data_IF_085868356093
#
_entry.id   IF_085868356093
#
_cell.length_a   1.000
_cell.length_b   1.000
_cell.length_c   1.000
_cell.angle_alpha   90.00
_cell.angle_beta   90.00
_cell.angle_gamma   90.00
#
_symmetry.space_group_name_H-M   'P 1'
#
loop_
_entity.id
_entity.type
_entity.pdbx_description
1 polymer ?
#
# COMPACT_ATOMS: atom_id res chain seq x y z
N UNK A 1 -0.40 1.89 12.67
CA UNK A 1 -1.38 3.14 11.76
C UNK A 1 -0.45 4.23 11.69
N UNK A 2 0.30 5.07 12.86
CA UNK A 2 0.51 6.04 12.31
C UNK A 2 1.88 6.06 11.43
N UNK A 3 2.31 5.13 10.68
CA UNK A 3 3.41 5.14 10.18
C UNK A 3 2.85 5.37 8.50
N UNK A 4 2.03 4.35 8.09
CA UNK A 4 1.01 3.76 6.93
C UNK A 4 0.35 5.65 6.77
N UNK A 5 0.20 6.67 7.36
CA UNK A 5 -0.62 7.86 7.41
C UNK A 5 0.75 8.88 6.94
N UNK A 6 1.28 8.63 7.86
CA UNK A 6 3.00 9.24 7.10
C UNK A 6 3.26 9.13 6.05
N UNK A 7 3.61 7.84 5.46
CA UNK A 7 4.11 7.33 4.25
C UNK A 7 2.45 7.85 2.90
N UNK A 8 1.39 7.80 3.33
CA UNK A 8 0.23 8.29 2.16
C UNK A 8 0.76 10.16 2.08
N UNK A 9 0.63 10.57 3.56
CA UNK A 9 1.06 11.98 3.29
C UNK A 9 2.12 12.66 2.58
N UNK A 10 3.11 12.18 2.90
CA UNK A 10 4.46 11.83 2.05
C UNK A 10 4.44 11.47 0.78
N UNK A 11 3.52 10.84 0.35
CA UNK A 11 3.56 10.11 -1.08
C UNK A 11 2.21 11.37 -1.60
N UNK A 12 1.74 11.93 -0.98
CA UNK A 12 0.83 13.00 -1.71
C UNK A 12 1.81 14.33 -2.02
N UNK A 13 2.44 14.43 -1.11
CA UNK A 13 3.08 15.94 -1.18
C UNK A 13 4.38 15.27 -2.37
N UNK A 14 5.23 13.91 -2.73
CA UNK A 14 5.56 13.53 -3.73
C UNK A 14 4.92 13.19 -5.14
N UNK A 15 3.67 12.83 -4.62
CA UNK A 15 2.58 12.69 -6.07
C UNK A 15 2.20 14.41 -6.76
N UNK A 16 2.00 15.33 -5.67
CA UNK A 16 1.86 16.67 -6.62
C UNK A 16 3.07 16.83 -7.71
N UNK A 17 4.34 16.42 -7.26
CA UNK A 17 5.44 16.50 -8.48
C UNK A 17 5.75 15.59 -9.14
N UNK A 18 4.41 14.57 -9.21
CA UNK A 18 5.06 13.38 -10.24
C UNK A 18 3.69 13.78 -10.86
N UNK A 19 4.04 13.08 -12.14
CA UNK A 19 2.54 12.90 -13.51
C UNK A 19 1.87 11.93 -12.70
N UNK A 20 0.49 11.94 -13.55
CA UNK A 20 -1.01 12.01 -13.15
C UNK A 20 -1.29 10.74 -13.48
N UNK A 21 -0.48 9.92 -14.55
CA UNK A 21 -0.36 9.15 -14.46
C UNK A 21 0.32 7.85 -13.71
N UNK A 22 1.20 8.04 -13.22
CA UNK A 22 1.92 7.53 -11.71
C UNK A 22 1.11 7.55 -10.62
N UNK A 23 0.56 8.41 -10.41
CA UNK A 23 -0.53 8.66 -9.31
C UNK A 23 -1.31 7.45 -9.47
N UNK A 24 -1.79 7.88 -10.17
CA UNK A 24 -3.29 6.89 -10.58
C UNK A 24 -3.10 5.33 -10.42
N UNK A 25 -1.66 5.02 -10.98
CA UNK A 25 -1.27 3.40 -10.45
C UNK A 25 -1.27 3.06 -9.57
N UNK A 26 -0.87 4.21 -8.70
CA UNK A 26 -0.15 4.25 -7.06
C UNK A 26 -1.32 3.74 -6.13
N UNK A 27 -2.30 4.85 -6.77
CA UNK A 27 -3.65 4.76 -5.92
C UNK A 27 -4.68 3.61 -6.34
N UNK A 28 -4.17 2.68 -7.53
CA UNK A 28 -5.65 1.75 -7.95
C UNK A 28 -4.47 0.38 -7.17
N UNK A 29 -3.20 0.25 -7.04
CA UNK A 29 -2.69 -0.42 -6.38
C UNK A 29 -2.87 -0.41 -5.05
N UNK A 30 -2.79 0.49 -4.29
CA UNK A 30 -2.88 0.77 -2.81
C UNK A 30 -4.63 0.30 -2.80
N UNK A 31 -5.68 0.62 -3.66
CA UNK A 31 -6.78 0.23 -3.43
C UNK A 31 -7.27 -1.35 -3.05
N UNK A 32 -6.60 -1.87 -4.62
CA UNK A 32 -6.12 -3.33 -4.24
C UNK A 32 -6.10 -3.94 -3.11
N UNK A 33 -4.95 -3.44 -2.49
CA UNK A 33 -4.40 -4.28 -1.20
C UNK A 33 -5.31 -4.02 -0.10
N UNK A 34 -5.94 -2.81 0.28
CA UNK A 34 -6.60 -2.84 0.83
C UNK A 34 -7.81 -3.31 0.67
N UNK A 35 -8.32 -3.64 -0.18
CA UNK A 35 -9.47 -4.45 -0.80
C UNK A 35 -8.95 -5.99 -0.13
N UNK A 36 -8.33 -6.63 -0.11
CA UNK A 36 -7.91 -7.83 0.15
C UNK A 36 -7.85 -7.71 1.18
N UNK A 37 -6.71 -6.80 2.10
CA UNK A 37 -6.62 -6.43 3.45
C UNK A 37 -7.99 -6.91 4.28
N UNK A 38 -9.23 -5.69 3.88
CA UNK A 38 -10.35 -5.76 4.64
C UNK A 38 -11.11 -7.10 4.52
N UNK A 39 -11.12 -7.59 2.93
CA UNK A 39 -12.00 -9.03 3.07
C UNK A 39 -11.32 -10.25 4.13
N UNK A 40 -9.55 -10.07 4.01
CA UNK A 40 -8.71 -11.03 4.74
C UNK A 40 -9.74 -10.91 6.23
N UNK A 41 -9.44 -9.75 6.73
CA UNK A 41 -10.06 -9.15 8.17
C UNK A 41 -11.44 -9.44 8.64
N UNK A 42 -12.76 -9.61 7.25
CA UNK A 42 -13.87 -9.97 7.76
C UNK A 42 -13.45 -11.41 7.93
N UNK A 43 -13.00 -12.33 6.79
CA UNK A 43 -12.41 -13.76 6.93
C UNK A 43 -12.24 -13.95 8.35
N UNK A 44 -11.07 -13.34 8.61
CA UNK A 44 -10.44 -13.69 10.24
C UNK A 44 -12.07 -12.77 11.33
N UNK A 45 -12.59 -12.13 10.81
CA UNK A 45 -13.64 -11.89 12.28
C UNK A 45 -14.81 -13.35 12.21
N UNK A 46 -14.81 -13.77 11.28
CA UNK A 46 -15.63 -14.95 11.02
C UNK A 46 -14.63 -16.13 11.54
N UNK A 47 -13.45 -16.27 11.12
CA UNK A 47 -12.66 -17.31 12.01
C UNK A 47 -11.20 -16.75 12.11
N UNK A 48 -11.32 -15.96 13.11
CA UNK A 48 -9.88 -16.06 14.08
C UNK A 48 -8.81 -16.99 14.24
N UNK A 49 -9.25 -17.77 14.50
CA UNK A 49 -7.99 -19.20 14.65
C UNK A 49 -7.69 -19.69 13.24
N UNK A 50 -7.66 -19.33 12.32
CA UNK A 50 -7.25 -19.41 10.79
C UNK A 50 -5.87 -18.99 10.71
N UNK A 51 -5.11 -19.39 10.85
CA UNK A 51 -3.45 -19.28 10.90
C UNK A 51 -3.59 -18.34 9.53
N UNK A 52 -3.71 -19.34 8.60
CA UNK A 52 -3.14 -19.15 7.17
C UNK A 52 -3.85 -18.00 6.81
N UNK A 53 -5.20 -17.57 7.25
CA UNK A 53 -6.17 -15.59 7.14
C UNK A 53 -4.55 -14.94 8.03
N UNK A 54 -4.20 -14.85 8.60
CA UNK A 54 -3.48 -14.16 9.43
C UNK A 54 -2.18 -14.23 8.56
N UNK A 55 -1.78 -15.14 8.27
CA UNK A 55 -0.48 -15.26 7.66
C UNK A 55 -0.21 -14.43 5.76
N UNK A 56 -1.75 -14.74 5.67
CA UNK A 56 -1.79 -13.92 4.20
C UNK A 56 -1.97 -12.47 4.67
N UNK A 57 -2.81 -12.15 6.04
CA UNK A 57 -2.74 -10.69 6.31
C UNK A 57 -1.36 -10.06 6.25
N UNK A 58 -0.22 -10.68 7.06
CA UNK A 58 0.83 -10.19 7.44
C UNK A 58 1.55 -10.14 5.73
N UNK A 59 1.49 -10.94 4.85
CA UNK A 59 2.15 -11.15 3.52
C UNK A 59 1.56 -9.74 2.75
N UNK A 60 0.44 -9.38 3.00
CA UNK A 60 -0.44 -8.41 2.62
C UNK A 60 -0.01 -7.17 2.66
N UNK A 61 0.01 -6.90 3.88
CA UNK A 61 0.97 -5.84 4.88
C UNK A 61 2.47 -5.21 4.19
N UNK A 62 3.19 -6.51 3.69
CA UNK A 62 4.41 -6.51 3.31
C UNK A 62 4.48 -6.26 1.93
N UNK A 63 3.79 -6.91 1.35
CA UNK A 63 3.42 -6.38 0.03
C UNK A 63 2.74 -4.57 -0.30
N UNK A 64 1.87 -4.14 0.76
CA UNK A 64 1.46 -3.23 0.72
C UNK A 64 2.48 -2.23 0.94
N UNK A 65 3.76 -2.65 1.74
CA UNK A 65 5.12 -1.94 1.96
C UNK A 65 5.99 -1.90 0.56
N UNK A 66 5.67 -2.91 0.24
CA UNK A 66 7.02 -3.06 -0.78
C UNK A 66 6.56 -1.94 -2.20
N UNK A 67 4.73 -2.22 -2.18
CA UNK A 67 4.90 -1.29 -3.56
C UNK A 67 5.02 0.34 -3.06
N UNK A 68 4.52 0.68 -1.48
CA UNK A 68 5.12 2.00 -1.13
C UNK A 68 6.59 2.32 -1.55
N UNK A 69 7.35 1.49 -1.07
CA UNK A 69 8.65 1.95 -1.36
C UNK A 69 8.70 1.77 -2.82
N UNK A 70 8.76 0.54 -3.62
CA UNK A 70 8.93 0.97 -4.82
C UNK A 70 8.48 2.32 -5.64
N UNK A 71 7.21 2.51 -5.11
CA UNK A 71 6.84 3.72 -6.09
C UNK A 71 7.09 5.32 -5.49
N UNK A 72 8.17 5.69 -4.01
CA UNK A 72 9.37 6.33 -3.51
C UNK A 72 10.06 6.44 -3.74
N UNK A 73 10.95 5.25 -4.37
CA UNK A 73 11.70 5.13 -4.90
C UNK A 73 11.85 5.83 -6.63
N UNK A 74 10.51 5.16 -7.31
CA UNK A 74 10.28 5.36 -9.01
C UNK A 74 9.92 7.05 -9.02
N UNK A 75 9.77 7.66 -7.86
CA UNK A 75 9.62 9.03 -7.50
C UNK A 75 10.79 10.24 -7.48
N UNK A 76 12.28 9.48 -6.20
CA UNK A 76 13.28 9.72 -6.49
C UNK A 76 14.05 10.08 -7.60
N UNK A 77 13.73 8.64 -8.43
CA UNK A 77 14.69 8.82 -9.56
C UNK A 77 14.13 9.65 -10.62
N UNK A 78 12.62 10.34 -10.94
CA UNK A 78 12.12 11.43 -12.26
C UNK A 78 12.71 12.95 -11.37
N UNK A 79 13.13 12.73 -10.24
CA UNK A 79 14.31 13.90 -9.74
C UNK A 79 15.60 13.76 -10.42
N UNK A 80 15.68 13.14 -10.83
CA UNK A 80 17.09 13.15 -11.76
C UNK A 80 17.71 13.69 -13.16
N UNK A 81 16.85 14.57 -13.55
CA UNK A 81 17.57 15.12 -15.34
C UNK A 81 17.29 16.36 -15.49
#
# INVERSE_FOLDING_TARGET
>A
MHEREALVRSLDAQLASLSPQTRAKVIASLATIHKSMRDLEAALGRDPSNALLQELLVNTYQDEMRVLTAVHEASETGKGV
#
